data_IF_281893591766
#
_entry.id   IF_281893591766
#
_cell.length_a   1.000
_cell.length_b   1.000
_cell.length_c   1.000
_cell.angle_alpha   90.00
_cell.angle_beta   90.00
_cell.angle_gamma   90.00
#
_symmetry.space_group_name_H-M   'P 1'
#
loop_
_entity.id
_entity.type
_entity.pdbx_description
1 polymer ?
#
# COMPACT_ATOMS: atom_id res chain seq x y z
N UNK A 1 7.75 -31.72 34.31
CA UNK A 1 8.10 -31.56 32.83
C UNK A 1 7.18 -30.60 32.55
N UNK A 2 7.10 -28.95 32.46
CA UNK A 2 5.69 -28.31 32.75
C UNK A 2 5.89 -27.90 30.82
N UNK A 3 5.09 -28.49 30.02
CA UNK A 3 4.73 -27.96 28.32
C UNK A 3 4.68 -26.16 28.53
N UNK A 4 5.49 -25.34 27.58
CA UNK A 4 5.19 -24.07 27.74
C UNK A 4 3.60 -23.90 27.17
N UNK A 5 2.97 -23.06 27.68
CA UNK A 5 1.68 -22.51 26.80
C UNK A 5 1.85 -21.91 26.12
N UNK A 6 1.69 -21.82 24.51
CA UNK A 6 1.50 -21.44 23.37
C UNK A 6 1.58 -19.86 23.64
N UNK A 7 2.63 -18.97 23.26
CA UNK A 7 2.51 -17.88 23.36
C UNK A 7 1.00 -17.06 22.46
N UNK A 8 0.05 -16.60 23.22
CA UNK A 8 -1.23 -15.95 22.52
C UNK A 8 -0.88 -14.90 21.67
N UNK A 9 -0.78 -15.63 20.04
CA UNK A 9 -0.55 -14.26 18.96
C UNK A 9 -1.39 -13.11 19.74
N UNK A 10 -0.47 -12.09 19.49
CA UNK A 10 -1.42 -11.34 19.95
C UNK A 10 -1.84 -10.22 19.18
N UNK A 11 -3.22 -9.99 19.51
CA UNK A 11 -4.67 -9.71 18.52
C UNK A 11 -3.98 -8.41 17.29
N UNK A 12 -4.19 -8.49 16.32
CA UNK A 12 -4.11 -8.14 14.95
C UNK A 12 -4.90 -7.08 14.77
N UNK A 13 -4.13 -5.75 15.53
CA UNK A 13 -5.07 -4.50 15.17
C UNK A 13 -4.56 -3.22 14.66
N UNK A 14 -4.88 -2.20 13.84
CA UNK A 14 -4.18 -0.74 13.43
C UNK A 14 -3.33 -0.48 14.36
N UNK A 15 -3.14 -0.53 15.58
CA UNK A 15 -2.30 -0.52 16.54
C UNK A 15 -1.13 -0.96 16.37
N UNK A 16 -1.38 -2.67 16.48
CA UNK A 16 -0.31 -3.37 16.46
C UNK A 16 0.65 -3.55 15.19
N UNK A 17 -0.25 -2.58 14.12
CA UNK A 17 0.51 -2.79 12.66
C UNK A 17 1.65 -1.54 13.01
N UNK A 18 0.51 -0.49 13.26
CA UNK A 18 1.37 0.86 13.30
C UNK A 18 2.59 0.85 14.22
N UNK A 19 2.95 -0.16 15.15
CA UNK A 19 3.98 -0.16 16.04
C UNK A 19 4.84 -0.95 15.42
N UNK A 20 4.68 -2.30 14.41
CA UNK A 20 5.54 -2.79 13.76
C UNK A 20 6.00 -1.77 12.64
N UNK A 21 5.60 -0.94 11.79
CA UNK A 21 5.61 -0.01 10.84
C UNK A 21 6.52 1.27 11.75
N UNK A 22 6.45 2.14 12.95
CA UNK A 22 6.97 2.49 13.68
C UNK A 22 8.69 2.19 13.71
N UNK A 23 8.63 0.42 14.24
CA UNK A 23 9.64 -0.01 14.43
C UNK A 23 10.40 -0.55 13.10
N UNK A 24 9.88 -0.74 12.22
CA UNK A 24 10.51 -0.86 10.70
C UNK A 24 11.44 0.28 10.40
N UNK A 25 10.38 1.46 10.24
CA UNK A 25 11.13 3.00 9.88
C UNK A 25 12.17 2.88 10.99
N UNK A 26 12.12 2.31 11.99
CA UNK A 26 13.75 2.90 13.07
C UNK A 26 14.70 2.36 12.64
N UNK A 27 14.21 1.41 12.09
CA UNK A 27 15.40 0.30 11.83
C UNK A 27 16.08 0.87 10.14
N UNK A 28 15.51 1.06 9.48
CA UNK A 28 16.40 1.33 8.26
C UNK A 28 16.77 2.87 8.00
N UNK A 29 17.70 2.78 7.67
CA UNK A 29 18.56 4.08 6.79
C UNK A 29 17.98 5.25 6.46
N UNK A 30 18.30 6.25 6.98
CA UNK A 30 17.45 7.71 5.94
C UNK A 30 17.85 7.39 4.56
N UNK A 31 16.60 7.93 3.99
CA UNK A 31 16.81 7.75 2.43
C UNK A 31 16.65 6.47 1.71
N UNK A 32 16.11 5.52 2.48
CA UNK A 32 15.66 3.89 1.99
C UNK A 32 14.33 4.39 1.44
N UNK A 33 14.11 3.91 0.17
CA UNK A 33 12.76 3.83 -0.58
C UNK A 33 11.97 3.31 0.32
N UNK A 34 12.59 2.05 0.70
CA UNK A 34 11.26 1.22 1.68
C UNK A 34 10.77 1.72 3.06
N UNK A 35 11.99 2.62 3.42
CA UNK A 35 12.06 3.60 4.83
C UNK A 35 10.98 4.80 3.96
N UNK A 36 11.01 5.82 3.30
CA UNK A 36 10.28 6.49 2.39
C UNK A 36 8.82 6.25 2.38
N UNK A 37 8.52 4.82 1.36
CA UNK A 37 7.13 4.39 1.39
C UNK A 37 6.66 4.14 3.02
N UNK A 38 7.18 3.40 3.90
CA UNK A 38 6.94 3.10 4.70
C UNK A 38 6.57 4.38 5.84
N UNK A 39 7.13 5.21 6.03
CA UNK A 39 6.24 6.65 6.25
C UNK A 39 5.19 7.20 6.29
N UNK A 40 5.06 7.21 4.52
CA UNK A 40 3.67 7.99 3.99
C UNK A 40 2.55 6.43 4.33
N UNK A 41 3.26 5.72 4.61
CA UNK A 41 1.81 4.45 4.83
C UNK A 41 1.55 4.76 6.40
N UNK A 42 2.39 4.78 6.99
CA UNK A 42 2.23 5.07 8.85
C UNK A 42 1.36 6.08 8.73
N UNK A 43 1.59 7.38 8.39
CA UNK A 43 0.57 8.29 8.05
C UNK A 43 -0.46 8.41 8.13
N UNK A 44 -0.77 7.48 7.06
CA UNK A 44 -2.16 6.88 6.61
C UNK A 44 -2.61 5.91 7.61
N UNK A 45 -2.54 5.20 7.83
CA UNK A 45 -2.69 4.25 8.73
C UNK A 45 -2.92 4.69 10.30
N UNK A 46 -1.86 5.56 10.92
CA UNK A 46 -2.84 6.09 11.48
C UNK A 46 -3.51 7.37 12.23
N UNK A 47 -3.93 7.26 10.52
CA UNK A 47 -5.18 8.75 10.44
C UNK A 47 -6.46 7.69 10.94
N UNK A 48 -6.36 6.50 9.89
CA UNK A 48 -7.68 5.00 10.19
C UNK A 48 -7.99 5.04 11.53
N UNK A 49 -6.72 4.96 12.34
CA UNK A 49 -6.75 4.55 13.58
C UNK A 49 -7.32 5.49 14.39
N UNK A 50 -6.86 6.57 13.99
CA UNK A 50 -8.11 7.40 14.96
C UNK A 50 -9.32 7.99 14.66
N UNK A 51 -9.41 7.74 13.17
CA UNK A 51 -11.23 7.86 12.85
C UNK A 51 -12.17 6.48 13.10
N UNK A 52 -11.22 4.88 12.93
CA UNK A 52 -11.79 4.34 13.87
C UNK A 52 -12.22 4.82 15.40
N UNK A 53 -11.28 5.44 16.04
CA UNK A 53 -11.77 5.99 17.66
C UNK A 53 -12.75 6.86 17.74
N UNK A 54 -13.30 7.81 16.16
CA UNK A 54 -13.70 9.01 16.21
C UNK A 54 -15.02 8.57 15.58
N UNK A 55 -15.41 6.76 15.41
CA UNK A 55 -16.68 6.27 14.75
C UNK A 55 -16.85 6.70 13.50
N UNK A 56 -15.70 7.47 12.96
CA UNK A 56 -16.15 7.91 11.22
C UNK A 56 -17.02 6.93 10.48
N UNK A 57 -16.58 5.40 10.46
CA UNK A 57 -16.77 3.97 9.98
C UNK A 57 -18.45 3.60 10.18
N UNK A 58 -19.26 3.55 9.31
CA UNK A 58 -19.91 2.20 9.69
C UNK A 58 -20.26 1.15 9.78
N UNK A 59 -18.94 0.40 9.55
CA UNK A 59 -18.60 -1.15 9.92
C UNK A 59 -17.46 -1.13 10.31
N UNK A 60 -16.88 -0.14 11.72
CA UNK A 60 -15.44 -0.35 12.10
C UNK A 60 -15.12 -1.52 12.33
N UNK A 61 -15.48 -2.72 12.48
CA UNK A 61 -14.60 -4.05 12.86
C UNK A 61 -14.56 -4.41 11.28
N UNK A 62 -14.95 -4.30 10.48
CA UNK A 62 -14.71 -4.47 9.26
C UNK A 62 -13.93 -3.62 8.66
N UNK A 63 -13.76 -2.24 8.51
CA UNK A 63 -12.55 -1.29 8.24
C UNK A 63 -11.46 -1.66 9.06
N UNK A 64 -11.43 -1.79 10.33
CA UNK A 64 -9.92 -2.91 11.06
C UNK A 64 -9.51 -3.76 10.21
N UNK A 65 -10.32 -4.75 10.25
CA UNK A 65 -9.83 -5.68 9.62
C UNK A 65 -9.33 -5.73 7.82
N UNK A 66 -9.63 -4.60 7.05
CA UNK A 66 -9.37 -4.08 6.20
C UNK A 66 -8.05 -3.77 6.43
N UNK A 67 -8.14 -2.68 7.19
CA UNK A 67 -6.61 -1.99 7.40
C UNK A 67 -5.77 -2.74 7.52
N UNK A 68 -5.60 -3.83 9.35
CA UNK A 68 -4.75 -4.66 9.40
C UNK A 68 -4.27 -5.79 8.07
N UNK A 69 -5.35 -6.27 7.46
CA UNK A 69 -4.84 -6.99 6.17
C UNK A 69 -4.29 -6.73 4.94
N UNK A 70 -4.48 -5.14 4.64
CA UNK A 70 -3.84 -4.13 3.99
C UNK A 70 -2.56 -4.39 4.56
N UNK A 71 -2.15 -3.69 5.37
CA UNK A 71 -0.71 -3.52 6.16
C UNK A 71 -0.04 -5.15 6.19
N UNK A 72 -0.42 -5.92 6.65
CA UNK A 72 0.23 -7.25 6.39
C UNK A 72 0.21 -7.59 5.30
N UNK A 73 0.08 -7.08 4.14
CA UNK A 73 0.38 -8.07 2.48
C UNK A 73 1.42 -7.13 2.54
N UNK A 74 1.63 -5.51 2.59
CA UNK A 74 2.62 -5.04 2.60
C UNK A 74 4.00 -5.30 3.33
N UNK A 75 3.95 -5.75 4.77
CA UNK A 75 4.83 -6.07 6.14
C UNK A 75 5.33 -7.07 5.79
N UNK A 76 4.68 -8.31 4.96
CA UNK A 76 5.08 -10.01 4.70
C UNK A 76 6.06 -9.20 2.68
N UNK A 77 5.57 -8.73 2.42
CA UNK A 77 6.79 -8.34 1.52
C UNK A 77 7.67 -7.42 1.84
N UNK A 78 8.16 -7.07 2.79
CA UNK A 78 9.10 -6.67 3.57
C UNK A 78 9.81 -8.15 4.16
N UNK A 79 9.08 -8.84 4.85
CA UNK A 79 9.74 -9.93 5.37
C UNK A 79 10.03 -10.72 4.32
N UNK A 80 9.37 -10.96 3.08
CA UNK A 80 10.04 -12.02 2.34
C UNK A 80 11.38 -11.57 1.89
N UNK A 81 11.93 -10.57 1.64
CA UNK A 81 12.77 -10.15 1.11
C UNK A 81 14.16 -10.00 2.25
N UNK A 82 13.58 -9.84 3.54
CA UNK A 82 14.76 -9.35 4.42
C UNK A 82 15.25 -11.17 5.00
N UNK A 83 13.89 -12.24 4.69
CA UNK A 83 14.30 -13.22 4.54
C UNK A 83 15.13 -14.17 3.36
N UNK A 84 15.50 -13.66 2.51
CA UNK A 84 16.07 -13.95 0.96
C UNK A 84 15.33 -14.47 0.27
N UNK A 85 13.35 -14.85 0.57
CA UNK A 85 12.23 -14.92 -0.11
C UNK A 85 12.33 -13.70 -1.41
N UNK A 86 11.20 -14.38 -1.96
CA UNK A 86 11.08 -13.26 -3.17
C UNK A 86 9.78 -12.91 -2.89
N UNK A 87 9.46 -11.84 -3.15
CA UNK A 87 8.25 -10.46 -2.75
C UNK A 87 7.53 -10.91 -3.84
N UNK A 88 6.37 -10.35 -4.06
CA UNK A 88 4.88 -9.89 -4.99
C UNK A 88 5.67 -9.45 -6.29
N UNK A 89 5.50 -9.60 -7.43
CA UNK A 89 5.98 -8.85 -8.80
C UNK A 89 5.89 -7.06 -8.62
N UNK A 90 4.72 -6.81 -7.88
CA UNK A 90 4.74 -5.30 -7.83
C UNK A 90 5.61 -4.72 -6.82
N UNK A 91 5.95 -5.41 -5.76
CA UNK A 91 7.10 -4.62 -4.82
C UNK A 91 8.44 -4.96 -4.83
N UNK A 92 9.02 -5.73 -6.59
CA UNK A 92 10.17 -5.88 -6.04
C UNK A 92 10.58 -4.65 -6.50
N UNK A 93 10.12 -3.89 -7.91
CA UNK A 93 11.33 -2.45 -8.25
C UNK A 93 11.41 -2.09 -7.01
N UNK A 94 10.58 -1.66 -6.35
CA UNK A 94 11.11 -0.99 -4.77
C UNK A 94 12.37 -1.47 -3.68
N UNK A 95 12.00 -2.74 -3.79
CA UNK A 95 12.98 -3.39 -3.26
C UNK A 95 14.78 -3.40 -3.88
N UNK A 96 14.20 -4.05 -5.07
CA UNK A 96 15.72 -3.62 -5.82
C UNK A 96 16.62 -2.60 -5.84
N UNK A 97 15.55 -1.04 -6.24
CA UNK A 97 16.24 0.40 -6.18
C UNK A 97 15.84 1.52 -4.84
N UNK A 98 16.10 0.13 -3.89
CA UNK A 98 15.49 1.59 -2.18
C UNK A 98 16.64 2.12 -2.39
N UNK A 99 17.63 1.64 -2.75
CA UNK A 99 19.21 2.60 -2.10
C UNK A 99 19.98 3.12 -3.51
N UNK A 100 19.03 3.15 -4.97
CA UNK A 100 19.48 4.01 -5.61
C UNK A 100 19.92 4.92 -5.92
N UNK A 101 20.58 5.88 -5.85
CA UNK A 101 21.07 7.87 -5.91
C UNK A 101 20.53 8.08 -6.97
N UNK A 102 19.78 7.40 -8.00
CA UNK A 102 19.66 8.43 -9.25
C UNK A 102 17.49 8.10 -8.83
N UNK A 103 17.02 7.52 -7.81
CA UNK A 103 15.95 7.48 -7.66
C UNK A 103 15.31 9.08 -6.61
N UNK A 104 14.29 9.27 -6.51
CA UNK A 104 14.03 10.22 -5.61
C UNK A 104 13.14 9.76 -4.73
N UNK A 105 12.69 10.76 -3.33
CA UNK A 105 11.93 10.20 -2.52
C UNK A 105 10.52 9.98 -2.52
N UNK A 106 10.08 10.68 -3.87
CA UNK A 106 8.70 10.91 -4.30
C UNK A 106 8.48 9.82 -5.23
N UNK A 107 9.13 9.16 -6.20
CA UNK A 107 9.49 8.27 -6.75
C UNK A 107 9.01 6.79 -6.05
N UNK A 108 9.81 6.51 -5.16
CA UNK A 108 9.62 5.72 -3.82
C UNK A 108 8.39 5.50 -3.61
N UNK A 109 8.04 6.87 -2.51
CA UNK A 109 6.70 6.74 -2.08
C UNK A 109 5.83 6.52 -3.84
N UNK A 110 5.57 6.95 -5.11
CA UNK A 110 4.48 6.88 -5.49
C UNK A 110 4.86 4.89 -6.29
N UNK A 111 6.01 4.77 -6.26
CA UNK A 111 6.14 3.27 -6.39
C UNK A 111 6.01 2.25 -5.42
N UNK A 112 5.96 2.46 -4.01
CA UNK A 112 4.96 1.89 -3.08
C UNK A 112 3.54 2.24 -3.06
N UNK A 113 3.43 3.23 -3.11
CA UNK A 113 1.25 3.36 -3.41
C UNK A 113 1.02 2.45 -4.71
N UNK A 114 1.66 2.54 -5.86
CA UNK A 114 1.20 1.59 -7.09
C UNK A 114 1.47 0.43 -6.58
N UNK A 115 2.43 -0.45 -5.86
CA UNK A 115 2.26 -1.65 -5.60
C UNK A 115 1.26 -1.79 -4.29
N UNK A 116 1.24 -1.46 -3.27
CA UNK A 116 0.03 -1.40 -2.13
C UNK A 116 -1.32 -1.22 -3.51
N UNK A 117 -1.59 -0.14 -3.39
CA UNK A 117 -2.76 0.13 -4.23
C UNK A 117 -2.89 -0.77 -5.03
N UNK A 118 -2.36 -1.11 -6.43
CA UNK A 118 -2.47 -1.48 -7.50
C UNK A 118 -2.86 -3.17 -7.34
N UNK A 119 -1.84 -3.61 -6.50
CA UNK A 119 -2.38 -5.08 -5.96
C UNK A 119 -2.69 -5.46 -4.81
N UNK A 120 -1.94 -4.94 -3.65
CA UNK A 120 -2.24 -5.36 -2.22
C UNK A 120 -3.92 -5.08 -1.89
N UNK A 121 -4.40 -4.11 -2.07
CA UNK A 121 -5.79 -3.56 -1.63
C UNK A 121 -6.45 -4.31 -2.37
N UNK A 122 -6.82 -4.77 -3.60
CA UNK A 122 -7.73 -6.01 -4.29
C UNK A 122 -8.12 -7.12 -3.23
N UNK A 123 -6.69 -7.60 -2.99
CA UNK A 123 -6.68 -9.01 -2.17
C UNK A 123 -6.90 -8.33 -0.92
N UNK A 124 -6.37 -7.48 0.05
CA UNK A 124 -7.20 -7.07 1.12
C UNK A 124 -8.77 -7.21 1.27
N UNK A 125 -9.58 -6.29 0.18
CA UNK A 125 -10.61 -6.33 0.27
C UNK A 125 -11.52 -7.90 0.41
N UNK A 126 -10.72 -9.11 -1.07
CA UNK A 126 -11.25 -10.28 -0.98
C UNK A 126 -11.05 -11.01 0.35
N UNK A 127 -10.01 -11.07 0.87
CA UNK A 127 -10.06 -11.44 2.14
C UNK A 127 -10.55 -11.17 3.47
N UNK A 128 -11.10 -9.98 3.24
CA UNK A 128 -11.75 -8.79 4.27
C UNK A 128 -13.33 -9.74 4.45
N UNK A 129 -13.85 -9.13 3.04
CA UNK A 129 -15.11 -10.19 2.77
C UNK A 129 -15.03 -11.92 3.24
N UNK A 130 -14.43 -12.82 2.80
CA UNK A 130 -14.00 -14.15 3.42
C UNK A 130 -14.20 -14.05 4.41
N UNK A 131 -12.94 -13.60 5.18
CA UNK A 131 -12.91 -13.47 7.00
C UNK A 131 -14.33 -12.93 7.78
N UNK A 132 -15.54 -12.19 6.86
CA UNK A 132 -15.90 -12.16 7.64
C UNK A 132 -17.73 -11.79 6.95
N UNK A 133 -17.65 -12.77 6.06
CA UNK A 133 -18.81 -13.51 5.73
C UNK A 133 -19.82 -12.48 4.96
N UNK A 134 -18.82 -11.22 4.26
CA UNK A 134 -19.60 -10.07 4.02
C UNK A 134 -19.47 -10.44 2.16
N UNK A 135 -20.53 -9.63 1.56
CA UNK A 135 -20.88 -9.60 0.24
C UNK A 135 -19.82 -8.09 -0.19
N UNK A 136 -19.39 -7.90 -1.29
CA UNK A 136 -18.44 -6.71 -1.76
C UNK A 136 -19.32 -5.14 -1.40
N UNK A 137 -20.68 -5.12 -1.60
CA UNK A 137 -21.69 -4.10 -1.45
C UNK A 137 -21.34 -3.25 -0.21
N UNK A 138 -21.34 -4.41 0.85
CA UNK A 138 -21.63 -4.23 2.37
C UNK A 138 -19.77 -3.72 2.56
N UNK A 139 -18.70 -2.97 1.88
CA UNK A 139 -17.35 -2.51 1.89
C UNK A 139 -17.70 -1.57 1.39
N UNK A 140 -18.26 -1.28 0.23
CA UNK A 140 -18.22 0.15 -0.34
C UNK A 140 -18.76 1.18 0.39
N UNK A 141 -19.25 1.61 1.05
CA UNK A 141 -19.53 2.97 1.53
C UNK A 141 -18.22 3.13 2.63
N UNK A 142 -17.70 2.48 3.31
CA UNK A 142 -16.47 2.59 3.99
C UNK A 142 -15.50 2.94 3.05
N UNK A 143 -15.55 2.10 2.26
CA UNK A 143 -14.24 2.03 0.89
C UNK A 143 -13.98 3.50 0.27
N UNK A 144 -15.35 4.24 0.09
CA UNK A 144 -15.37 5.45 -0.21
C UNK A 144 -14.91 6.86 0.71
N UNK A 145 -15.38 6.17 2.12
CA UNK A 145 -14.79 7.06 3.29
C UNK A 145 -13.38 6.97 3.42
N UNK A 146 -12.37 6.11 3.05
CA UNK A 146 -11.10 5.88 3.37
C UNK A 146 -10.69 6.79 2.20
N UNK A 147 -11.27 6.46 0.87
CA UNK A 147 -11.06 7.87 -0.10
C UNK A 147 -10.97 8.59 0.22
N UNK A 148 -11.84 9.45 0.51
CA UNK A 148 -11.89 10.84 0.48
C UNK A 148 -10.74 11.14 1.69
N UNK A 149 -10.38 10.03 2.70
CA UNK A 149 -9.79 10.70 3.71
C UNK A 149 -8.13 10.71 2.55
N UNK A 150 -7.96 9.69 2.14
CA UNK A 150 -6.69 9.36 1.12
C UNK A 150 -6.35 10.12 0.16
N UNK A 151 -7.33 11.32 -0.65
CA UNK A 151 -7.69 12.37 -1.03
C UNK A 151 -6.77 13.21 -0.34
N UNK A 152 -7.66 13.71 1.16
CA UNK A 152 -6.71 14.97 1.51
C UNK A 152 -5.98 14.95 2.14
N UNK A 153 -5.09 13.62 1.76
CA UNK A 153 -3.49 13.42 2.33
C UNK A 153 -2.69 13.60 1.10
N UNK A 154 -2.93 13.39 0.27
CA UNK A 154 -1.66 13.40 -1.33
C UNK A 154 -1.64 15.05 -1.67
N UNK A 155 -2.42 15.85 -1.18
CA UNK A 155 -1.71 17.24 -1.56
C UNK A 155 -0.20 16.93 -0.47
N UNK A 156 -0.97 16.73 1.20
CA UNK A 156 0.26 16.90 2.27
C UNK A 156 1.48 15.96 1.68
N UNK A 157 1.15 14.64 1.36
CA UNK A 157 2.36 13.79 1.01
C UNK A 157 3.25 14.56 -0.32
N UNK A 158 2.30 14.92 -1.45
CA UNK A 158 3.31 15.67 -2.42
C UNK A 158 4.03 16.96 -2.28
N UNK A 159 3.50 18.17 -1.21
CA UNK A 159 4.40 18.71 -0.45
C UNK A 159 5.50 18.60 0.50
N UNK A 160 5.38 17.43 1.23
CA UNK A 160 6.37 16.81 1.78
C UNK A 160 7.62 16.21 1.04
N UNK A 161 7.37 15.58 0.21
CA UNK A 161 7.97 14.73 -0.89
C UNK A 161 8.40 15.64 -2.31
N UNK A 162 8.24 16.99 -2.17
CA UNK A 162 8.32 18.05 -3.37
C UNK A 162 8.79 19.07 -2.53
N UNK A 163 9.63 19.37 -2.13
CA UNK A 163 10.09 21.00 -1.49
C UNK A 163 10.51 21.87 -2.20
N UNK A 164 9.99 22.43 -2.91
CA UNK A 164 10.90 23.49 -4.36
C UNK A 164 9.88 24.17 -4.64
N UNK A 165 10.35 25.47 -5.66
CA UNK A 165 9.23 26.31 -5.97
C UNK A 165 9.47 25.75 -7.78
N UNK A 166 8.90 25.37 -8.28
CA UNK A 166 8.35 25.07 -9.16
C UNK A 166 7.59 23.62 -9.10
N UNK A 167 6.11 24.48 -8.75
CA UNK A 167 4.98 23.57 -9.34
C UNK A 167 4.25 23.84 -11.06
N UNK A 168 5.32 25.13 -11.36
CA UNK A 168 4.78 25.46 -12.77
C UNK A 168 5.36 25.37 -13.72
N UNK A 169 6.48 24.66 -13.97
CA UNK A 169 7.54 23.81 -14.98
C UNK A 169 6.73 21.80 -14.93
N UNK A 170 5.88 21.82 -15.90
CA UNK A 170 5.03 21.01 -16.39
C UNK A 170 6.25 20.01 -17.34
N UNK A 171 7.13 20.48 -17.65
CA UNK A 171 8.21 19.95 -18.64
C UNK A 171 9.16 18.78 -17.45
N UNK A 172 9.32 19.67 -16.36
CA UNK A 172 9.84 18.51 -15.46
C UNK A 172 9.74 17.15 -15.56
N UNK A 173 10.43 16.69 -15.65
CA UNK A 173 10.07 14.51 -15.08
C UNK A 173 9.51 13.90 -14.03
N UNK A 174 9.64 14.98 -12.70
CA UNK A 174 9.19 14.75 -11.81
C UNK A 174 8.03 15.19 -11.42
N UNK A 175 7.82 16.61 -11.70
CA UNK A 175 6.42 17.22 -11.66
C UNK A 175 5.42 16.50 -12.46
N UNK A 176 5.82 16.25 -14.05
CA UNK A 176 4.97 15.54 -15.12
C UNK A 176 4.73 14.22 -14.37
N UNK A 177 5.13 13.09 -14.04
CA UNK A 177 4.97 11.75 -13.24
C UNK A 177 4.03 11.79 -12.02
N UNK A 178 4.07 12.82 -10.84
CA UNK A 178 3.47 13.10 -10.15
C UNK A 178 2.30 13.97 -10.66
N UNK A 179 2.00 14.63 -11.71
CA UNK A 179 0.88 14.90 -12.37
C UNK A 179 0.05 14.38 -13.04
N UNK A 180 0.38 13.04 -13.50
CA UNK A 180 -0.22 11.99 -14.14
C UNK A 180 -0.40 10.87 -13.49
N UNK A 181 0.04 10.77 -11.86
CA UNK A 181 -0.58 9.82 -11.18
C UNK A 181 -1.91 9.97 -10.57
N UNK A 182 -3.10 9.41 -9.95
CA UNK A 182 -4.07 9.70 -9.62
C UNK A 182 -4.33 8.43 -8.66
N UNK A 183 -4.80 8.91 -7.25
CA UNK A 183 -4.81 7.86 -6.34
C UNK A 183 -6.17 7.56 -6.55
N UNK A 184 -7.55 7.94 -6.82
CA UNK A 184 -8.64 7.82 -6.89
C UNK A 184 -8.90 6.70 -8.11
N UNK A 185 -8.25 7.30 -9.81
CA UNK A 185 -8.07 6.17 -10.26
C UNK A 185 -7.95 4.70 -9.85
N UNK A 186 -6.30 4.49 -9.32
CA UNK A 186 -5.94 3.54 -8.70
C UNK A 186 -6.89 2.68 -7.74
N UNK A 187 -7.50 3.36 -6.85
CA UNK A 187 -8.36 3.00 -5.89
C UNK A 187 -9.90 2.19 -6.61
N UNK A 188 -9.81 2.95 -7.80
CA UNK A 188 -10.81 2.73 -8.33
C UNK A 188 -10.90 1.42 -9.22
N UNK A 189 -8.99 1.45 -10.10
CA UNK A 189 -8.99 0.07 -10.71
C UNK A 189 -8.81 -1.37 -9.46
N UNK A 190 -8.59 -0.67 -8.28
CA UNK A 190 -8.29 -1.71 -7.21
C UNK A 190 -9.96 -2.33 -6.69
N UNK A 191 -10.96 -1.63 -6.80
CA UNK A 191 -12.09 -1.82 -7.02
C UNK A 191 -12.75 -2.70 -7.65
N UNK A 192 -12.34 -2.28 -8.89
CA UNK A 192 -12.99 -3.42 -10.20
C UNK A 192 -12.24 -4.67 -10.17
N UNK A 193 -10.68 -4.57 -9.81
CA UNK A 193 -10.09 -5.80 -9.74
C UNK A 193 -10.42 -6.69 -8.71
N UNK A 194 -10.83 -6.22 -7.43
CA UNK A 194 -11.47 -6.97 -5.98
C UNK A 194 -12.91 -7.56 -6.95
N UNK A 195 -13.54 -6.76 -7.09
CA UNK A 195 -15.00 -7.41 -7.90
C UNK A 195 -14.99 -8.28 -8.89
N UNK A 196 -13.71 -8.36 -10.13
CA UNK A 196 -13.54 -8.99 -10.87
C UNK A 196 -12.64 -10.42 -10.01
N UNK A 197 -11.77 -10.68 -8.83
CA UNK A 197 -11.98 -11.91 -7.83
C UNK A 197 -12.80 -11.88 -7.43
N UNK A 198 -13.30 -11.71 -6.79
CA UNK A 198 -14.55 -12.07 -6.19
C UNK A 198 -15.65 -12.45 -7.28
N UNK A 199 -16.00 -12.25 -8.30
CA UNK A 199 -16.76 -12.89 -9.09
C UNK A 199 -16.07 -14.14 -9.62
N UNK A 200 -14.67 -14.43 -9.94
CA UNK A 200 -13.89 -15.58 -9.90
C UNK A 200 -13.55 -16.58 -9.00
N UNK A 201 -14.80 -15.92 -7.75
CA UNK A 201 -14.36 -17.24 -6.78
C UNK A 201 -14.39 -18.57 -7.05
N UNK A 202 -15.51 -19.25 -7.44
CA UNK A 202 -15.64 -20.41 -7.77
C UNK A 202 -14.74 -20.83 -8.92
N UNK A 203 -13.86 -20.53 -9.61
CA UNK A 203 -12.84 -21.03 -10.77
C UNK A 203 -11.61 -20.81 -9.87
N UNK A 204 -11.21 -20.95 -9.12
CA UNK A 204 -9.69 -20.62 -8.31
C UNK A 204 -8.48 -20.46 -9.70
N UNK A 205 -8.28 -21.26 -10.33
CA UNK A 205 -7.25 -21.48 -11.59
C UNK A 205 -7.75 -20.04 -11.82
N UNK A 206 -8.60 -19.48 -12.62
CA UNK A 206 -8.75 -17.87 -13.42
C UNK A 206 -8.15 -16.74 -12.18
N UNK A 207 -9.04 -17.09 -10.74
CA UNK A 207 -8.30 -16.58 -10.14
C UNK A 207 -7.12 -15.77 -9.57
N UNK A 208 -6.33 -16.94 -9.64
CA UNK A 208 -4.99 -16.98 -9.86
C UNK A 208 -4.37 -16.18 -10.80
N UNK A 209 -4.57 -16.67 -11.98
CA UNK A 209 -4.12 -16.17 -12.98
C UNK A 209 -4.27 -14.78 -13.23
N UNK A 210 -5.25 -14.17 -12.88
CA UNK A 210 -6.17 -12.86 -13.07
C UNK A 210 -4.92 -12.42 -11.65
N UNK A 211 -4.87 -12.73 -10.59
CA UNK A 211 -4.40 -12.13 -9.64
C UNK A 211 -2.79 -11.52 -9.95
N UNK A 212 -2.04 -12.88 -10.06
CA UNK A 212 -0.71 -12.58 -10.61
C UNK A 212 -0.41 -11.70 -12.20
N UNK A 213 -1.46 -11.58 -13.24
CA UNK A 213 -1.11 -10.64 -13.58
C UNK A 213 -1.55 -9.66 -13.65
N UNK A 214 -2.72 -9.04 -12.90
CA UNK A 214 -2.34 -7.38 -12.05
C UNK A 214 -1.35 -7.48 -11.45
N UNK A 215 -0.57 -8.46 -10.67
CA UNK A 215 0.76 -8.43 -9.77
C UNK A 215 1.87 -8.04 -10.75
N UNK A 216 2.44 -8.74 -12.42
CA UNK A 216 2.83 -8.29 -13.05
C UNK A 216 3.04 -7.03 -13.76
N UNK A 217 1.37 -6.77 -14.02
CA UNK A 217 1.09 -5.46 -14.87
C UNK A 217 1.84 -4.43 -13.49
N UNK A 218 1.32 -4.31 -12.62
CA UNK A 218 1.53 -3.40 -11.67
C UNK A 218 3.11 -3.00 -10.97
N UNK A 219 3.62 -4.12 -11.28
CA UNK A 219 5.11 -4.41 -11.38
C UNK A 219 5.95 -4.24 -12.62
N UNK A 220 5.75 -3.69 -13.57
CA UNK A 220 6.12 -3.26 -14.80
C UNK A 220 5.77 -1.31 -14.53
N UNK A 221 4.60 -1.30 -14.43
CA UNK A 221 4.49 0.38 -14.23
C UNK A 221 5.58 0.92 -12.50
N UNK A 222 5.63 -0.18 -11.84
CA UNK A 222 6.45 0.53 -11.04
C UNK A 222 8.14 0.50 -11.49
N UNK A 223 8.48 -0.46 -12.34
CA UNK A 223 9.70 -0.42 -12.77
C UNK A 223 10.24 1.10 -13.30
N UNK A 224 8.73 1.77 -14.68
CA UNK A 224 8.97 3.25 -14.87
C UNK A 224 9.22 4.07 -13.64
N UNK A 225 8.14 3.90 -12.74
CA UNK A 225 8.08 4.68 -11.63
C UNK A 225 9.51 5.07 -11.03
N UNK A 226 10.05 4.16 -10.92
CA UNK A 226 11.57 4.37 -10.50
C UNK A 226 12.54 4.51 -11.51
N UNK A 227 12.62 5.22 -12.47
CA UNK A 227 13.31 5.35 -13.88
C UNK A 227 14.17 6.49 -13.29
N UNK A 228 15.38 6.16 -12.47
CA UNK A 228 16.37 7.04 -12.02
C UNK A 228 16.66 8.01 -12.73
N UNK A 229 16.57 9.64 -12.56
CA UNK A 229 16.63 11.06 -13.23
C UNK A 229 18.25 11.10 -12.40
N UNK A 230 18.92 11.92 -13.73
CA UNK A 230 20.12 12.77 -13.82
C UNK A 230 20.05 13.23 -12.59
N UNK A 231 21.02 13.79 -11.78
CA UNK A 231 21.34 14.72 -10.89
C UNK A 231 21.31 16.24 -11.66
N UNK A 232 20.40 16.98 -11.02
CA UNK A 232 20.26 18.50 -11.17
C UNK A 232 21.48 18.79 -11.04
N UNK A 233 22.01 19.75 -12.45
CA UNK A 233 23.38 20.25 -12.57
C UNK A 233 23.33 21.36 -12.09
#
# INVERSE_FOLDING_TARGET
MTMPTPARLAPRTVRSVVARMSALGAALPPGDGVAVFNGVYLSVTEEVGRRLADGYFHDPSATEELDVRFAERYLAAVDAVTTGGRPPACWRPLFQLRCHPGVRPVQFALAGINAHIGHDLALALLDTCRARGLEPDALEGDFDRIGALLTGMEERIREELMPGPDLLDVADPLTHLVGSWSLEKARDAAWAAFRALWGLRAVPELAEEFAERVDATVGLVGRFLLTPLPSAC
#
